data_IF_696841718621
#
_entry.id   IF_696841718621
#
_cell.length_a   1.000
_cell.length_b   1.000
_cell.length_c   1.000
_cell.angle_alpha   90.00
_cell.angle_beta   90.00
_cell.angle_gamma   90.00
#
_symmetry.space_group_name_H-M   'P 1'
#
loop_
_entity.id
_entity.type
_entity.pdbx_description
1 polymer ?
#
# COMPACT_ATOMS: atom_id res chain seq x y z
N UNK A 1 40.91 -0.77 32.76
CA UNK A 1 40.59 0.51 33.29
C UNK A 1 39.21 -0.19 33.62
N UNK A 2 39.16 -0.25 35.06
CA UNK A 2 37.54 -1.04 36.01
C UNK A 2 36.41 -0.03 35.76
N UNK A 3 34.98 -0.22 35.54
CA UNK A 3 33.74 0.23 36.14
C UNK A 3 33.47 1.34 35.22
N UNK A 4 31.93 0.79 34.33
CA UNK A 4 30.87 1.71 34.50
C UNK A 4 29.41 0.73 34.24
N UNK A 5 29.00 -0.26 35.16
CA UNK A 5 27.67 -1.06 34.96
C UNK A 5 26.39 0.33 34.47
N UNK A 6 25.16 0.10 34.16
CA UNK A 6 24.24 0.42 33.87
C UNK A 6 23.53 1.56 32.94
N UNK A 7 23.16 1.27 32.29
CA UNK A 7 22.07 1.95 31.17
C UNK A 7 21.30 1.45 30.47
N UNK A 8 20.59 0.35 31.10
CA UNK A 8 19.61 -0.37 30.17
C UNK A 8 18.90 -0.90 30.71
N UNK A 9 18.21 0.21 31.41
CA UNK A 9 16.73 0.11 31.91
C UNK A 9 15.97 1.20 31.54
N UNK A 10 15.81 2.31 30.54
CA UNK A 10 14.76 3.48 30.12
C UNK A 10 14.04 3.19 28.27
N UNK A 11 14.45 2.02 28.28
CA UNK A 11 14.29 1.84 26.90
C UNK A 11 13.07 1.01 26.28
N UNK A 12 12.77 0.25 27.66
CA UNK A 12 11.14 -0.42 28.03
C UNK A 12 9.89 0.07 28.32
N UNK A 13 9.97 1.18 28.55
CA UNK A 13 8.62 1.78 29.06
C UNK A 13 7.67 2.73 28.05
N UNK A 14 8.08 2.51 26.64
CA UNK A 14 7.56 3.59 25.92
C UNK A 14 6.92 2.18 24.41
N UNK A 15 6.63 1.28 25.19
CA UNK A 15 5.81 -0.18 23.87
C UNK A 15 4.84 -0.14 24.46
N UNK A 16 4.23 -0.03 25.39
CA UNK A 16 2.72 -0.42 26.38
C UNK A 16 1.67 0.38 26.32
N UNK A 17 2.05 1.32 24.90
CA UNK A 17 1.00 2.18 24.51
C UNK A 17 0.45 1.54 22.82
N UNK A 18 1.07 0.88 21.95
CA UNK A 18 0.83 0.06 20.82
C UNK A 18 -0.45 -1.10 20.68
N UNK A 19 -0.22 -1.42 22.37
CA UNK A 19 -1.46 -2.79 21.95
C UNK A 19 -2.72 -2.66 22.51
N UNK A 20 -3.76 -1.90 21.63
CA UNK A 20 -5.13 -2.01 21.55
C UNK A 20 -5.90 -1.65 20.51
N UNK A 21 -5.31 -2.03 19.06
CA UNK A 21 -6.08 -2.09 18.27
C UNK A 21 -6.29 -3.32 17.67
N UNK A 22 -6.32 -4.57 18.24
CA UNK A 22 -6.55 -5.90 18.17
C UNK A 22 -7.85 -6.36 18.77
N UNK A 23 -8.17 -5.75 20.25
CA UNK A 23 -9.27 -5.92 20.74
C UNK A 23 -10.43 -5.64 20.01
N UNK A 24 -10.90 -4.84 18.66
CA UNK A 24 -11.75 -4.56 18.35
C UNK A 24 -12.23 -5.14 17.04
N UNK A 25 -11.84 -6.33 16.65
CA UNK A 25 -12.09 -7.11 15.97
C UNK A 25 -13.34 -8.51 16.23
N UNK A 26 -13.16 -8.55 17.67
CA UNK A 26 -13.67 -9.54 18.46
C UNK A 26 -15.38 -8.85 18.79
N UNK A 27 -15.45 -7.67 18.05
CA UNK A 27 -16.76 -7.00 18.47
C UNK A 27 -18.13 -7.05 17.18
N UNK A 28 -17.36 -8.02 16.24
CA UNK A 28 -18.50 -7.88 14.62
C UNK A 28 -18.91 -9.70 14.79
N UNK A 29 -18.61 -10.39 15.74
CA UNK A 29 -19.23 -11.51 16.08
C UNK A 29 -21.02 -11.41 17.14
N UNK A 30 -21.11 -10.01 17.19
CA UNK A 30 -22.03 -10.04 18.06
C UNK A 30 -23.87 -10.62 17.04
N UNK A 31 -24.26 -11.48 17.67
CA UNK A 31 -25.53 -11.65 16.88
C UNK A 31 -26.31 -10.66 16.79
N UNK A 32 -26.74 -9.79 15.52
CA UNK A 32 -27.83 -9.03 15.79
C UNK A 32 -29.05 -9.62 16.48
N UNK A 33 -28.96 -9.19 17.88
CA UNK A 33 -29.84 -9.52 18.63
C UNK A 33 -31.28 -8.14 18.39
N UNK A 34 -32.50 -9.00 18.03
CA UNK A 34 -33.44 -8.72 17.69
C UNK A 34 -34.23 -7.51 17.97
N UNK A 35 -33.62 -6.54 18.17
CA UNK A 35 -34.42 -4.76 18.80
C UNK A 35 -35.93 -4.54 18.04
N UNK A 36 -36.33 -5.27 17.01
CA UNK A 36 -37.74 -5.02 16.66
C UNK A 36 -38.65 -4.86 17.90
N UNK A 37 -38.51 -5.68 18.40
CA UNK A 37 -39.96 -5.69 19.69
C UNK A 37 -39.96 -4.86 20.68
N UNK A 38 -39.65 -4.15 20.91
CA UNK A 38 -39.46 -3.04 21.53
C UNK A 38 -39.45 -1.34 20.38
N UNK A 39 -39.32 -1.46 19.18
CA UNK A 39 -40.56 -0.66 18.62
C UNK A 39 -41.69 -0.78 18.19
N UNK A 40 -42.10 -2.00 18.03
CA UNK A 40 -43.70 -2.24 17.96
C UNK A 40 -44.59 -1.93 19.10
N UNK A 41 -44.28 -1.88 20.21
CA UNK A 41 -44.75 -1.74 21.73
C UNK A 41 -44.80 0.23 21.71
N UNK A 42 -43.82 0.73 20.82
CA UNK A 42 -44.21 2.04 21.18
C UNK A 42 -45.27 2.65 19.82
N UNK A 43 -45.41 1.81 18.68
CA UNK A 43 -46.27 2.24 17.86
C UNK A 43 -47.66 1.72 18.22
N UNK A 44 -47.76 0.82 18.76
CA UNK A 44 -49.11 0.15 19.46
C UNK A 44 -49.59 1.14 20.48
N UNK A 45 -49.11 1.23 21.22
CA UNK A 45 -49.52 2.32 22.42
C UNK A 45 -49.98 3.61 21.61
N UNK A 46 -49.56 4.46 20.35
CA UNK A 46 -50.22 5.36 19.75
C UNK A 46 -51.65 5.52 19.00
N UNK A 47 -51.76 3.81 18.74
CA UNK A 47 -52.97 3.61 17.82
C UNK A 47 -54.07 3.70 19.08
N UNK A 48 -54.14 3.85 19.97
CA UNK A 48 -55.04 3.33 21.20
C UNK A 48 -55.57 5.16 21.90
N UNK A 49 -54.85 5.98 21.80
CA UNK A 49 -55.24 6.93 21.65
C UNK A 49 -55.94 8.07 21.67
N UNK A 50 -56.49 7.51 19.90
CA UNK A 50 -57.06 7.69 18.65
C UNK A 50 -58.38 7.56 18.79
N UNK A 51 -58.67 6.60 19.17
CA UNK A 51 -60.21 5.88 19.78
C UNK A 51 -61.13 6.40 20.96
N UNK A 52 -60.49 6.72 21.40
CA UNK A 52 -61.71 7.36 22.42
C UNK A 52 -61.48 8.73 23.08
N UNK A 53 -62.88 9.55 22.27
CA UNK A 53 -63.06 10.80 23.09
C UNK A 53 -62.70 12.07 22.81
N UNK A 54 -64.33 12.81 22.02
CA UNK A 54 -64.60 14.47 22.78
C UNK A 54 -63.76 15.03 21.61
N UNK A 55 -64.59 15.17 20.87
CA UNK A 55 -64.97 16.37 19.42
C UNK A 55 -64.51 17.94 19.77
N UNK A 56 -63.71 18.66 20.42
CA UNK A 56 -63.62 19.86 20.82
C UNK A 56 -63.15 20.62 19.11
N UNK A 57 -64.00 21.32 18.39
CA UNK A 57 -63.50 22.05 17.43
C UNK A 57 -62.34 22.55 17.14
N UNK A 58 -61.00 22.16 16.23
CA UNK A 58 -59.91 22.06 16.66
C UNK A 58 -59.79 24.04 15.67
N UNK A 59 -59.37 24.79 17.12
CA UNK A 59 -58.93 26.33 16.63
C UNK A 59 -57.86 25.91 15.62
N UNK A 60 -57.93 26.42 14.63
CA UNK A 60 -57.61 26.51 13.58
C UNK A 60 -56.27 27.60 13.80
N UNK A 61 -55.10 26.79 14.07
CA UNK A 61 -53.76 27.15 14.35
C UNK A 61 -53.38 27.19 13.17
N UNK A 62 -53.62 28.34 12.69
CA UNK A 62 -52.61 29.14 11.56
C UNK A 62 -51.16 28.68 11.55
N UNK A 63 -50.67 27.63 11.35
CA UNK A 63 -49.23 26.79 10.98
C UNK A 63 -48.45 27.88 10.76
N UNK A 64 -47.57 28.83 11.11
CA UNK A 64 -46.51 29.98 10.79
C UNK A 64 -45.66 29.19 9.17
N UNK A 65 -46.69 29.38 7.94
CA UNK A 65 -46.06 28.84 6.84
C UNK A 65 -44.82 29.88 6.29
N UNK A 66 -43.93 30.73 6.92
CA UNK A 66 -42.87 30.71 6.48
C UNK A 66 -41.81 30.91 6.64
N UNK A 67 -41.20 29.88 7.79
CA UNK A 67 -39.93 29.78 7.94
C UNK A 67 -39.00 28.60 6.97
N UNK A 68 -39.21 28.26 5.67
CA UNK A 68 -38.94 27.20 4.89
C UNK A 68 -37.72 27.97 4.15
N UNK A 69 -37.91 28.82 3.89
CA UNK A 69 -36.97 29.39 2.55
C UNK A 69 -35.37 29.62 3.22
N UNK A 70 -34.96 30.38 4.44
CA UNK A 70 -33.78 30.54 4.72
C UNK A 70 -32.51 28.30 5.16
N UNK A 71 -33.15 27.90 5.22
CA UNK A 71 -32.92 26.86 5.70
C UNK A 71 -31.85 26.14 4.74
N UNK A 72 -32.43 26.33 3.59
CA UNK A 72 -30.99 26.01 2.02
C UNK A 72 -30.11 26.91 2.14
N UNK A 73 -29.88 28.16 2.39
CA UNK A 73 -28.75 29.49 2.34
C UNK A 73 -28.13 29.07 3.31
N UNK A 74 -28.40 29.17 4.85
CA UNK A 74 -27.55 28.28 5.91
C UNK A 74 -26.75 27.17 5.61
N UNK A 75 -26.97 25.98 5.05
CA UNK A 75 -26.84 24.94 5.02
C UNK A 75 -25.32 24.66 3.67
N UNK A 76 -25.88 25.55 2.93
CA UNK A 76 -25.02 26.22 1.88
C UNK A 76 -23.91 26.68 1.86
N UNK A 77 -23.78 27.74 2.62
CA UNK A 77 -22.74 28.71 3.81
C UNK A 77 -22.12 27.39 4.83
N UNK A 78 -22.63 26.50 5.47
CA UNK A 78 -21.83 25.94 6.31
C UNK A 78 -20.99 24.49 5.31
N UNK A 79 -22.06 23.90 4.07
CA UNK A 79 -20.96 23.19 3.50
C UNK A 79 -19.52 24.20 2.78
N UNK A 80 -19.63 25.04 2.48
CA UNK A 80 -18.86 25.93 1.50
C UNK A 80 -17.74 26.17 3.09
N UNK A 81 -18.19 26.71 4.18
CA UNK A 81 -16.99 26.60 4.84
C UNK A 81 -16.20 25.63 5.90
N UNK A 82 -16.98 24.52 5.37
CA UNK A 82 -16.40 23.12 5.90
C UNK A 82 -15.58 22.71 4.69
N UNK A 83 -16.15 22.83 3.61
CA UNK A 83 -15.16 22.23 2.48
C UNK A 83 -13.73 23.18 2.63
N UNK A 84 -13.86 24.57 2.68
CA UNK A 84 -12.63 25.57 2.68
C UNK A 84 -12.21 25.26 3.64
N UNK A 85 -12.23 24.93 5.02
CA UNK A 85 -11.50 24.80 6.40
C UNK A 85 -10.56 22.78 5.69
N UNK A 86 -11.80 22.01 5.51
CA UNK A 86 -11.24 20.90 4.77
C UNK A 86 -10.21 21.10 4.18
N UNK A 87 -10.03 21.70 2.95
CA UNK A 87 -9.03 22.41 1.56
C UNK A 87 -7.75 22.99 2.19
N UNK A 88 -8.03 24.05 3.13
CA UNK A 88 -7.00 24.46 3.60
C UNK A 88 -5.91 23.48 4.79
N UNK A 89 -6.82 22.32 5.68
CA UNK A 89 -6.14 21.72 6.70
C UNK A 89 -5.24 20.71 5.59
N UNK A 90 -6.31 20.21 4.54
CA UNK A 90 -5.28 19.33 3.85
C UNK A 90 -3.82 19.82 2.79
N UNK A 91 -4.23 21.06 2.51
CA UNK A 91 -3.11 22.03 1.75
C UNK A 91 -1.75 22.12 2.72
N UNK A 92 -2.31 22.78 4.47
CA UNK A 92 -1.71 22.82 5.45
C UNK A 92 -0.75 21.60 5.41
N UNK A 93 -1.40 20.79 5.91
CA UNK A 93 -0.89 19.47 6.09
C UNK A 93 0.24 18.86 4.68
N UNK A 94 0.28 19.04 3.78
CA UNK A 94 0.42 18.59 2.74
C UNK A 94 1.71 19.19 2.50
N UNK A 95 1.85 20.52 2.32
CA UNK A 95 3.00 21.61 2.42
C UNK A 95 3.86 21.07 3.56
N UNK A 96 3.27 21.18 5.05
CA UNK A 96 4.24 21.00 6.07
C UNK A 96 5.01 19.51 6.00
N UNK A 97 4.26 18.82 5.34
CA UNK A 97 4.67 17.50 5.62
C UNK A 97 6.02 16.97 4.27
N UNK A 98 6.02 18.21 3.27
CA UNK A 98 7.21 18.31 2.55
C UNK A 98 8.17 19.14 2.88
N UNK A 99 7.69 20.13 3.85
CA UNK A 99 8.73 21.50 4.20
C UNK A 99 9.37 21.00 5.57
N UNK A 100 8.57 20.52 6.36
CA UNK A 100 9.29 20.78 8.01
C UNK A 100 9.56 19.39 8.56
N UNK A 101 8.96 18.61 7.56
CA UNK A 101 9.71 17.25 8.09
C UNK A 101 9.41 16.07 6.77
N UNK A 102 10.31 16.14 6.11
CA UNK A 102 10.86 14.90 5.16
C UNK A 102 10.61 13.71 5.36
N UNK A 103 11.13 13.25 6.54
CA UNK A 103 10.98 12.31 7.76
C UNK A 103 9.32 11.67 7.83
N UNK A 104 8.60 12.13 7.43
CA UNK A 104 7.36 11.89 7.42
C UNK A 104 6.31 10.66 6.29
N UNK A 105 7.33 11.22 5.14
CA UNK A 105 7.02 11.24 4.32
C UNK A 105 7.93 9.47 3.48
N UNK A 106 8.66 8.91 4.05
CA UNK A 106 9.22 8.09 4.34
C UNK A 106 10.20 7.55 5.38
N UNK A 107 9.50 7.22 7.06
CA UNK A 107 9.90 6.79 8.00
C UNK A 107 10.82 5.33 7.66
N UNK A 108 10.68 4.34 6.97
CA UNK A 108 11.41 3.91 6.83
C UNK A 108 13.16 4.01 6.58
N UNK A 109 12.94 4.89 5.42
CA UNK A 109 13.87 5.16 4.65
C UNK A 109 14.73 6.02 5.90
N UNK A 110 14.03 7.18 6.96
CA UNK A 110 14.70 7.82 7.63
C UNK A 110 15.54 6.83 8.82
N UNK A 111 14.56 5.92 9.50
CA UNK A 111 15.06 4.64 10.46
C UNK A 111 16.53 4.13 10.00
N UNK A 112 16.42 3.29 8.19
CA UNK A 112 17.90 3.42 7.84
C UNK A 112 18.61 4.01 8.43
N UNK A 113 18.40 5.16 7.27
CA UNK A 113 19.84 6.17 7.44
C UNK A 113 20.32 6.72 8.94
N UNK A 114 19.14 6.74 9.83
CA UNK A 114 19.55 6.74 11.09
C UNK A 114 20.90 5.88 12.00
N UNK A 115 20.44 4.21 11.43
CA UNK A 115 21.29 3.34 11.58
C UNK A 115 22.48 3.13 10.68
N UNK A 116 22.42 3.92 9.98
CA UNK A 116 23.23 3.80 8.86
C UNK A 116 24.63 5.17 10.05
N UNK A 117 24.81 5.86 9.68
CA UNK A 117 24.57 6.89 10.50
C UNK A 117 25.73 7.14 11.69
N UNK A 118 24.23 6.09 12.40
CA UNK A 118 25.22 5.34 13.71
C UNK A 118 26.25 4.69 13.39
N UNK A 119 26.38 3.93 12.74
CA UNK A 119 27.24 2.69 12.42
C UNK A 119 28.80 3.28 11.40
N UNK A 120 28.51 4.43 10.64
CA UNK A 120 29.86 5.13 10.28
C UNK A 120 30.09 5.95 11.65
N UNK A 121 29.43 6.38 12.64
CA UNK A 121 30.27 7.37 13.52
C UNK A 121 30.82 5.98 14.43
N UNK A 122 30.46 4.92 15.10
CA UNK A 122 30.90 4.13 15.92
C UNK A 122 32.22 3.48 14.87
N UNK A 123 32.24 3.29 14.26
CA UNK A 123 33.10 2.60 13.40
C UNK A 123 33.66 3.40 11.79
N UNK A 124 34.33 4.36 11.85
CA UNK A 124 35.18 4.99 11.01
C UNK A 124 35.92 4.28 9.84
N UNK A 125 36.72 3.56 10.62
CA UNK A 125 37.75 2.63 9.75
C UNK A 125 37.32 1.71 9.12
N UNK A 126 35.81 1.08 9.12
CA UNK A 126 34.93 0.16 8.63
C UNK A 126 34.55 0.73 7.16
N UNK A 127 35.16 -0.02 6.15
CA UNK A 127 34.16 0.23 4.81
C UNK A 127 32.74 0.25 4.92
N UNK A 128 31.78 1.12 4.58
CA UNK A 128 30.47 0.89 4.76
C UNK A 128 30.05 -0.10 3.35
N UNK A 129 29.70 -0.95 3.17
CA UNK A 129 28.65 -1.20 2.09
C UNK A 129 27.08 -1.30 2.17
N UNK A 130 26.77 -0.41 0.97
CA UNK A 130 25.00 -0.63 1.41
C UNK A 130 24.74 -1.73 0.29
N UNK A 131 23.64 -2.37 0.64
CA UNK A 131 22.94 -3.63 -0.17
C UNK A 131 21.45 -3.00 -0.76
N UNK A 132 21.33 -2.67 -1.88
CA UNK A 132 20.01 -2.16 -2.14
C UNK A 132 19.03 -3.24 -3.52
N UNK A 133 18.12 -2.96 -3.06
CA UNK A 133 17.07 -3.96 -4.16
C UNK A 133 15.66 -3.81 -3.55
N UNK A 134 14.84 -5.08 -4.08
CA UNK A 134 13.32 -5.03 -3.58
C UNK A 134 13.67 -5.90 -2.23
N UNK A 135 12.27 -6.76 -2.10
CA UNK A 135 12.32 -7.71 -0.81
C UNK A 135 13.03 -8.57 -1.39
N UNK A 136 13.47 -9.02 -2.28
CA UNK A 136 14.33 -10.27 -2.20
C UNK A 136 15.95 -9.91 -1.85
N UNK A 137 16.06 -8.61 -2.07
CA UNK A 137 17.42 -8.01 -1.39
C UNK A 137 17.39 -7.97 0.15
N UNK A 138 15.95 -7.51 0.51
CA UNK A 138 15.84 -7.21 2.40
C UNK A 138 15.90 -8.38 2.63
N UNK A 139 15.26 -10.16 1.82
CA UNK A 139 14.63 -10.96 2.70
C UNK A 139 16.43 -12.11 2.44
N UNK A 140 16.66 -12.22 1.32
CA UNK A 140 17.64 -12.82 0.76
C UNK A 140 19.47 -12.41 1.25
N UNK A 141 19.47 -11.04 1.67
CA UNK A 141 20.85 -10.94 2.03
C UNK A 141 21.09 -10.86 4.11
N UNK A 142 21.42 -11.55 4.21
CA UNK A 142 21.51 -11.58 6.15
C UNK A 142 23.14 -11.23 6.05
N UNK A 143 23.40 -9.41 6.39
CA UNK A 143 24.80 -9.49 6.75
C UNK A 143 25.45 -10.12 7.64
N UNK A 144 24.53 -10.83 8.71
CA UNK A 144 24.96 -11.48 9.55
C UNK A 144 25.66 -12.77 9.24
N UNK A 145 25.11 -13.29 8.41
CA UNK A 145 25.65 -14.79 7.95
C UNK A 145 27.00 -14.57 7.70
N UNK A 146 27.12 -13.13 7.06
CA UNK A 146 28.73 -13.40 6.07
C UNK A 146 29.75 -13.43 6.81
N UNK A 147 29.67 -12.94 8.54
CA UNK A 147 30.63 -13.14 9.31
C UNK A 147 31.77 -12.68 9.17
N UNK A 148 31.72 -10.95 8.62
CA UNK A 148 33.13 -10.48 8.64
C UNK A 148 33.67 -10.33 9.40
N UNK A 149 34.89 -9.84 9.90
CA UNK A 149 35.54 -9.73 11.80
C UNK A 149 35.21 -8.29 11.67
N UNK A 150 35.19 -8.19 12.77
CA UNK A 150 35.52 -6.70 13.61
C UNK A 150 36.58 -6.19 13.70
N UNK A 151 36.79 -6.07 12.58
CA UNK A 151 38.73 -5.33 12.48
C UNK A 151 38.35 -4.21 11.60
N UNK A 152 39.26 -3.17 11.75
CA UNK A 152 39.72 -2.14 10.89
C UNK A 152 39.93 -2.83 9.90
N UNK A 153 39.26 -1.98 8.66
CA UNK A 153 39.27 -2.25 6.89
C UNK A 153 38.41 -3.36 6.90
N UNK A 154 37.34 -4.07 7.97
CA UNK A 154 36.81 -4.94 7.14
C UNK A 154 35.26 -4.32 6.83
N UNK A 155 34.56 -5.34 5.93
CA UNK A 155 33.61 -4.18 4.99
C UNK A 155 32.26 -4.52 6.33
N UNK A 156 31.47 -3.45 6.41
CA UNK A 156 30.51 -3.24 7.50
C UNK A 156 29.25 -3.12 6.26
N UNK A 157 28.63 -4.32 6.22
CA UNK A 157 27.76 -4.63 5.32
C UNK A 157 26.34 -4.45 5.75
N UNK A 158 25.41 -3.31 5.35
CA UNK A 158 24.23 -2.91 6.19
C UNK A 158 23.38 -3.31 4.63
N UNK A 159 21.91 -3.81 4.82
CA UNK A 159 20.45 -4.43 4.20
C UNK A 159 19.92 -2.90 4.03
N UNK A 160 19.98 -2.17 2.44
CA UNK A 160 19.16 -1.09 2.67
C UNK A 160 17.97 -1.58 1.60
N UNK A 161 17.71 -2.98 1.45
CA UNK A 161 16.97 -3.25 0.13
C UNK A 161 15.32 -3.18 0.82
N UNK A 162 14.44 -2.22 -0.17
CA UNK A 162 13.26 -1.62 0.55
C UNK A 162 12.12 -2.49 -0.88
N UNK A 163 10.75 -2.59 0.26
CA UNK A 163 9.83 -3.77 -0.07
C UNK A 163 8.92 -3.55 -1.39
N UNK A 164 9.34 -4.39 -2.55
CA UNK A 164 8.43 -4.12 -3.40
C UNK A 164 9.22 -2.95 -4.19
N UNK A 165 10.68 -2.36 -3.85
CA UNK A 165 11.12 -1.16 -5.10
C UNK A 165 11.44 -1.73 -6.08
N UNK A 166 10.82 -1.34 -7.44
CA UNK A 166 11.72 -1.01 -8.20
C UNK A 166 13.26 -0.20 -8.71
N UNK A 167 13.62 -0.43 -9.47
CA UNK A 167 15.35 -0.43 -9.96
C UNK A 167 15.17 1.09 -9.99
N UNK A 168 14.26 1.73 -9.90
CA UNK A 168 14.08 3.19 -9.81
C UNK A 168 14.24 3.19 -8.55
N UNK A 169 13.40 3.08 -7.75
CA UNK A 169 13.18 3.46 -6.53
C UNK A 169 14.48 2.69 -5.49
N UNK A 170 15.50 2.07 -5.93
CA UNK A 170 16.65 1.56 -5.73
C UNK A 170 17.17 2.48 -5.91
N UNK A 171 17.62 3.27 -6.84
CA UNK A 171 18.44 4.41 -7.34
C UNK A 171 18.30 5.49 -6.57
N UNK A 172 16.73 5.75 -6.45
CA UNK A 172 16.21 7.37 -5.65
C UNK A 172 16.84 6.67 -4.57
N UNK A 173 16.84 5.68 -3.84
CA UNK A 173 17.14 5.35 -2.47
C UNK A 173 18.86 5.55 -2.29
N UNK A 174 19.29 5.09 -3.10
CA UNK A 174 20.88 5.57 -3.21
C UNK A 174 20.98 7.09 -2.91
N UNK A 175 20.37 7.61 -4.53
CA UNK A 175 20.70 9.23 -4.49
C UNK A 175 20.62 9.62 -3.49
N UNK A 176 19.41 9.52 -2.44
CA UNK A 176 18.84 10.83 -1.25
C UNK A 176 19.77 9.94 0.03
N UNK A 177 20.75 8.76 0.16
CA UNK A 177 21.67 8.42 1.04
C UNK A 177 22.62 9.20 0.71
N UNK A 178 23.19 9.29 -0.45
CA UNK A 178 24.99 9.96 -0.87
C UNK A 178 24.25 11.40 -1.03
N UNK A 179 23.04 12.01 -1.21
CA UNK A 179 22.95 13.42 -1.00
C UNK A 179 22.74 13.69 0.98
N UNK A 180 22.26 12.93 1.99
CA UNK A 180 22.32 13.28 3.05
C UNK A 180 23.83 12.50 3.46
N UNK A 181 24.74 12.53 2.55
CA UNK A 181 25.80 12.62 3.52
C UNK A 181 26.32 10.75 3.80
N UNK A 182 25.90 9.81 3.31
CA UNK A 182 26.32 8.87 3.38
C UNK A 182 27.08 8.44 2.38
N UNK A 183 28.38 7.80 2.76
CA UNK A 183 29.79 7.58 2.11
C UNK A 183 29.92 5.69 2.22
N UNK A 184 28.96 5.27 0.90
CA UNK A 184 29.52 3.56 0.89
C UNK A 184 30.87 3.60 0.00
N UNK A 185 31.62 2.39 0.26
CA UNK A 185 32.78 2.42 -0.18
C UNK A 185 32.56 1.46 -1.33
N UNK A 186 31.15 0.48 -1.33
CA UNK A 186 30.70 -0.19 -2.40
C UNK A 186 29.26 -0.40 -2.24
N UNK A 187 28.01 -0.33 -3.42
CA UNK A 187 27.17 -0.83 -3.53
C UNK A 187 26.98 -1.88 -3.83
N UNK A 188 25.93 -2.79 -3.82
CA UNK A 188 25.51 -4.06 -4.11
C UNK A 188 23.83 -3.95 -4.59
N UNK A 189 23.91 -4.02 -5.88
CA UNK A 189 22.40 -3.63 -6.22
C UNK A 189 21.46 -5.07 -6.71
N UNK A 190 20.83 -5.51 -6.06
CA UNK A 190 19.97 -6.76 -6.62
C UNK A 190 18.64 -6.24 -7.43
N UNK A 191 18.76 -6.62 -8.51
CA UNK A 191 17.58 -6.24 -9.78
C UNK A 191 17.27 -7.97 -9.89
N UNK A 192 15.37 -7.86 -9.70
CA UNK A 192 14.81 -9.16 -9.87
C UNK A 192 14.64 -8.98 -11.58
N UNK A 193 14.26 -10.37 -11.98
CA UNK A 193 13.87 -10.47 -13.43
C UNK A 193 12.40 -10.18 -13.05
N UNK A 194 11.78 -10.06 -12.41
CA UNK A 194 10.11 -9.79 -12.47
C UNK A 194 9.90 -8.57 -12.69
N UNK A 195 11.11 -7.57 -11.77
CA UNK A 195 11.10 -6.42 -11.85
C UNK A 195 11.82 -5.53 -13.42
N UNK A 196 12.35 -6.48 -14.15
CA UNK A 196 11.99 -6.05 -15.43
C UNK A 196 11.47 -6.65 -16.47
N UNK A 197 10.63 -7.22 -16.25
CA UNK A 197 9.58 -7.73 -17.17
C UNK A 197 8.89 -6.45 -17.81
N UNK A 198 8.45 -5.33 -16.94
CA UNK A 198 7.73 -4.39 -17.53
C UNK A 198 9.11 -3.76 -18.89
N UNK A 199 8.12 -4.33 -19.91
CA UNK A 199 8.59 -4.04 -21.12
C UNK A 199 8.53 -2.47 -21.47
N UNK A 200 9.86 -1.98 -21.82
CA UNK A 200 9.66 -0.31 -22.94
C UNK A 200 11.16 -0.22 -21.89
N UNK A 201 11.40 1.22 -22.56
CA UNK A 201 13.01 1.78 -21.89
C UNK A 201 12.45 2.58 -20.78
N UNK A 202 13.48 2.60 -20.20
CA UNK A 202 13.34 3.35 -18.42
C UNK A 202 12.63 4.60 -18.38
N UNK A 203 13.33 5.22 -19.68
CA UNK A 203 12.24 6.32 -19.28
C UNK A 203 10.95 6.94 -19.90
N UNK A 204 10.42 5.52 -20.03
CA UNK A 204 8.92 5.11 -20.72
C UNK A 204 8.44 4.69 -19.24
N UNK A 205 9.33 4.20 -18.41
CA UNK A 205 8.98 3.66 -17.29
C UNK A 205 8.58 4.26 -15.89
N UNK A 206 9.72 5.52 -16.14
CA UNK A 206 10.25 6.62 -14.77
C UNK A 206 9.22 7.66 -14.97
N UNK A 207 8.31 7.95 -16.05
CA UNK A 207 7.51 8.98 -16.56
C UNK A 207 6.12 8.49 -17.31
N UNK A 208 5.59 8.05 -16.85
CA UNK A 208 4.38 7.71 -17.39
C UNK A 208 3.84 9.33 -18.07
N UNK A 209 3.95 9.34 -19.41
CA UNK A 209 3.45 10.25 -20.16
C UNK A 209 2.32 11.35 -19.34
N UNK A 210 2.76 12.05 -19.45
CA UNK A 210 1.91 13.29 -18.59
C UNK A 210 1.54 14.07 -20.05
N UNK A 211 1.20 13.10 -21.22
CA UNK A 211 0.58 13.43 -22.34
C UNK A 211 -0.97 12.11 -21.95
N UNK A 212 -2.07 12.49 -20.82
CA UNK A 212 -3.00 11.81 -20.18
C UNK A 212 -4.19 11.31 -21.27
N UNK A 213 -3.48 10.76 -22.71
CA UNK A 213 -4.47 10.17 -23.14
C UNK A 213 -4.60 9.71 -24.43
N UNK A 214 -3.24 8.74 -24.22
CA UNK A 214 -3.42 7.58 -24.66
C UNK A 214 -2.30 6.24 -23.44
N UNK A 215 -3.47 5.91 -22.57
CA UNK A 215 -3.46 4.50 -21.95
C UNK A 215 -2.99 3.42 -23.58
N UNK A 216 -2.24 2.29 -22.96
CA UNK A 216 -2.47 1.46 -24.03
C UNK A 216 -3.65 0.91 -24.32
N UNK A 217 -3.98 1.37 -25.25
CA UNK A 217 -5.71 0.26 -25.84
C UNK A 217 -4.93 -1.10 -25.57
N UNK A 218 -5.59 -1.88 -24.77
CA UNK A 218 -5.60 -3.33 -24.70
C UNK A 218 -6.96 -3.28 -25.96
N UNK A 219 -6.56 -3.28 -26.92
CA UNK A 219 -8.38 -3.35 -27.48
C UNK A 219 -7.51 -4.30 -28.40
N UNK A 220 -6.29 -4.79 -28.56
CA UNK A 220 -5.92 -5.82 -29.71
C UNK A 220 -4.96 -7.11 -29.67
N UNK A 221 -5.44 -7.66 -28.10
CA UNK A 221 -5.41 -9.00 -27.72
C UNK A 221 -6.02 -10.16 -27.39
N UNK A 222 -7.42 -9.38 -28.02
CA UNK A 222 -8.76 -10.58 -28.11
C UNK A 222 -8.82 -11.20 -29.41
N UNK A 223 -8.03 -12.74 -29.08
CA UNK A 223 -8.52 -13.71 -30.72
C UNK A 223 -10.02 -13.46 -30.54
N UNK A 224 -10.34 -12.02 -31.41
CA UNK A 224 -11.50 -12.16 -32.32
C UNK A 224 -12.31 -13.43 -32.57
N UNK A 225 -12.94 -13.86 -32.10
CA UNK A 225 -13.85 -15.12 -32.39
C UNK A 225 -14.19 -15.24 -33.09
N UNK A 226 -14.14 -13.97 -34.42
CA UNK A 226 -14.33 -14.10 -36.07
C UNK A 226 -13.31 -14.92 -36.71
N UNK A 227 -12.16 -14.57 -36.27
CA UNK A 227 -11.33 -15.11 -36.41
C UNK A 227 -11.29 -17.02 -36.71
N UNK A 228 -11.74 -17.46 -35.46
CA UNK A 228 -11.92 -19.00 -34.96
C UNK A 228 -13.32 -18.99 -36.23
N UNK A 229 -14.03 -18.12 -36.65
CA UNK A 229 -15.75 -18.99 -37.61
C UNK A 229 -15.21 -18.53 -39.15
N UNK A 230 -13.95 -18.03 -39.10
CA UNK A 230 -13.20 -18.45 -40.50
C UNK A 230 -12.86 -19.44 -41.28
N UNK A 231 -12.14 -20.01 -40.19
CA UNK A 231 -11.57 -21.64 -40.38
C UNK A 231 -12.85 -22.74 -40.93
N UNK A 232 -13.96 -22.28 -39.63
CA UNK A 232 -14.80 -23.27 -39.36
C UNK A 232 -15.57 -22.94 -41.13
N UNK A 233 -16.30 -21.73 -41.46
CA UNK A 233 -16.69 -21.68 -42.53
C UNK A 233 -16.12 -21.91 -44.25
N UNK A 234 -14.90 -22.40 -44.03
CA UNK A 234 -13.84 -22.64 -44.94
C UNK A 234 -13.66 -24.14 -45.40
N UNK A 235 -13.89 -24.94 -44.24
CA UNK A 235 -13.44 -26.68 -44.66
C UNK A 235 -15.37 -27.17 -44.94
N UNK A 236 -16.26 -26.49 -44.51
CA UNK A 236 -17.75 -27.19 -45.38
C UNK A 236 -17.84 -26.80 -46.79
N UNK A 237 -16.77 -25.89 -47.80
CA UNK A 237 -16.78 -25.28 -49.07
C UNK A 237 -16.00 -26.69 -49.91
N UNK A 238 -14.98 -27.85 -49.41
CA UNK A 238 -13.86 -28.60 -49.77
C UNK A 238 -14.28 -29.61 -49.74
N UNK A 239 -15.31 -30.44 -49.11
CA UNK A 239 -15.80 -31.57 -48.95
C UNK A 239 -14.16 -32.72 -48.34
N UNK A 240 -13.87 -31.98 -47.62
CA UNK A 240 -12.44 -32.27 -46.60
C UNK A 240 -12.92 -32.99 -45.20
N UNK A 241 -13.02 -33.83 -45.26
CA UNK A 241 -13.51 -34.91 -43.96
C UNK A 241 -12.06 -34.49 -43.05
N UNK A 242 -12.71 -33.61 -41.79
CA UNK A 242 -11.86 -33.07 -40.97
C UNK A 242 -11.09 -34.27 -39.56
N UNK A 243 -9.81 -34.52 -40.23
CA UNK A 243 -8.54 -34.88 -39.62
C UNK A 243 -8.60 -34.47 -37.82
N UNK A 244 -8.40 -35.37 -36.98
CA UNK A 244 -8.30 -35.62 -35.53
C UNK A 244 -7.00 -34.37 -35.12
N UNK A 245 -7.61 -32.99 -34.62
CA UNK A 245 -6.43 -32.37 -34.38
C UNK A 245 -5.47 -32.97 -33.11
N UNK A 246 -4.22 -33.12 -33.75
CA UNK A 246 -3.01 -33.69 -32.95
C UNK A 246 -2.96 -32.67 -31.90
N UNK A 247 -2.97 -33.22 -30.68
CA UNK A 247 -3.26 -32.55 -29.23
C UNK A 247 -1.72 -32.00 -29.19
N UNK A 248 -0.44 -31.23 -29.24
CA UNK A 248 0.40 -31.28 -28.66
C UNK A 248 0.46 -31.00 -27.31
N UNK A 249 0.55 -32.09 -26.98
CA UNK A 249 0.85 -32.78 -24.92
C UNK A 249 2.62 -32.79 -25.31
N UNK A 250 2.54 -31.49 -24.92
CA UNK A 250 4.57 -31.05 -25.04
C UNK A 250 4.16 -31.46 -23.06
N UNK A 251 5.24 -32.93 -23.71
CA UNK A 251 5.80 -33.48 -22.03
C UNK A 251 6.92 -32.67 -21.70
N UNK A 252 7.38 -31.34 -20.69
CA UNK A 252 8.50 -31.19 -20.33
C UNK A 252 8.45 -32.06 -19.39
N UNK A 253 9.44 -32.90 -19.42
CA UNK A 253 10.24 -33.45 -18.59
C UNK A 253 11.18 -33.03 -18.17
N UNK A 254 11.17 -32.69 -16.73
CA UNK A 254 12.74 -32.00 -16.00
C UNK A 254 14.00 -32.91 -15.83
N UNK A 255 15.12 -32.52 -16.49
CA UNK A 255 16.29 -33.47 -15.91
C UNK A 255 16.50 -33.64 -14.19
N UNK A 256 16.15 -34.37 -13.56
CA UNK A 256 16.38 -35.05 -12.30
C UNK A 256 18.03 -34.51 -12.33
N UNK A 257 18.00 -33.62 -11.43
CA UNK A 257 20.09 -33.40 -11.31
C UNK A 257 20.35 -34.55 -10.01
N UNK A 258 21.30 -35.17 -10.83
CA UNK A 258 21.85 -36.51 -9.89
C UNK A 258 22.47 -35.54 -8.45
N UNK A 259 22.43 -36.07 -7.27
CA UNK A 259 22.68 -35.81 -6.01
C UNK A 259 24.70 -36.51 -6.42
N UNK A 260 25.31 -35.69 -5.55
CA UNK A 260 26.65 -36.29 -5.63
C UNK A 260 26.84 -37.30 -3.99
N UNK A 261 27.13 -38.31 -4.21
CA UNK A 261 27.62 -39.09 -2.96
C UNK A 261 28.26 -38.67 -2.25
N UNK A 262 28.16 -38.92 -1.06
CA UNK A 262 29.41 -39.04 0.25
C UNK A 262 29.04 -39.88 0.76
#
# INVERSE_FOLDING_TARGET
MPGSPRLNSLILGQLSRAVSFRERRNRLDRPLESGDASRERVVAARYQEVKTGTAAPPRAQSAPRSARTNRGRSARVALGIGFGLFALLTGALTIASETVKPELRDPEYVYRLKHVRTWQAERPERPLVLVLGSSRAQMGVSPAAMNFPDEPGAPVVYNFGYRAAPPLVSWLMLARALDDGVKPRAVLLFVGQAETVTGGPAEVQVWPRRDGLSGPTSADSRPTKRAARSCAARSERRGLIPGPCAGTRSSESWPRTCAPDR
#
